data_IF_348233406010
#
_entry.id   IF_348233406010
#
_cell.length_a   1.000
_cell.length_b   1.000
_cell.length_c   1.000
_cell.angle_alpha   90.00
_cell.angle_beta   90.00
_cell.angle_gamma   90.00
#
_symmetry.space_group_name_H-M   'P 1'
#
loop_
_entity.id
_entity.type
_entity.pdbx_description
1 polymer ?
#
# COMPACT_ATOMS: atom_id res chain seq x y z
N UNK A 1 -10.57 12.64 -7.47
CA UNK A 1 -10.19 11.28 -7.23
C UNK A 1 -10.21 10.36 -8.67
N UNK A 2 -11.19 10.39 -9.53
CA UNK A 2 -11.21 10.30 -10.93
C UNK A 2 -10.29 10.07 -11.64
N UNK A 3 -9.57 11.25 -11.91
CA UNK A 3 -8.11 11.21 -12.09
C UNK A 3 -7.63 10.38 -12.10
N UNK A 4 -7.09 9.88 -11.19
CA UNK A 4 -6.38 8.96 -10.16
C UNK A 4 -6.23 7.93 -10.85
N UNK A 5 -7.36 7.31 -10.79
CA UNK A 5 -7.86 6.11 -11.70
C UNK A 5 -7.54 6.24 -13.16
N UNK A 6 -7.49 7.15 -13.71
CA UNK A 6 -7.42 7.01 -15.29
C UNK A 6 -6.02 7.04 -15.32
N UNK A 7 -5.18 7.33 -14.75
CA UNK A 7 -3.44 7.29 -14.23
C UNK A 7 -2.52 6.61 -13.95
N UNK A 8 -3.77 5.76 -12.90
CA UNK A 8 -3.46 4.06 -12.61
C UNK A 8 -3.32 3.23 -13.46
N UNK A 9 -4.52 3.56 -14.38
CA UNK A 9 -4.66 2.43 -15.31
C UNK A 9 -3.95 3.15 -16.93
N UNK A 10 -3.40 3.98 -16.93
CA UNK A 10 -2.71 4.66 -18.07
C UNK A 10 -1.03 4.05 -18.10
N UNK A 11 -1.01 4.65 -16.77
CA UNK A 11 0.82 3.67 -16.15
C UNK A 11 0.48 2.59 -16.35
N UNK A 12 -0.51 2.04 -16.07
CA UNK A 12 -0.13 0.16 -16.02
C UNK A 12 -0.26 -0.51 -17.61
N UNK A 13 -0.52 0.51 -18.15
CA UNK A 13 -0.71 0.03 -19.72
C UNK A 13 0.51 0.91 -20.38
N UNK A 14 1.54 1.68 -20.48
CA UNK A 14 2.56 2.19 -20.65
C UNK A 14 3.48 1.66 -20.06
N UNK A 15 3.87 0.79 -19.03
CA UNK A 15 4.53 -0.11 -18.16
C UNK A 15 4.66 -1.76 -18.59
N UNK A 16 3.27 -2.08 -19.33
CA UNK A 16 3.43 -3.57 -20.13
C UNK A 16 2.90 -4.06 -19.14
N UNK A 17 1.90 -3.85 -17.98
CA UNK A 17 1.46 -4.54 -16.69
C UNK A 17 0.22 -5.55 -17.65
N UNK A 18 0.45 -6.72 -16.99
CA UNK A 18 -0.30 -7.80 -17.48
C UNK A 18 -1.51 -7.93 -16.56
N UNK A 19 -1.13 -7.50 -15.19
CA UNK A 19 -2.06 -8.05 -14.26
C UNK A 19 -1.64 -7.01 -12.88
N UNK A 20 -2.79 -6.31 -13.01
CA UNK A 20 -3.17 -4.94 -12.19
C UNK A 20 -3.78 -5.18 -11.24
N UNK A 21 -3.05 -5.62 -9.87
CA UNK A 21 -3.82 -6.03 -8.65
C UNK A 21 -4.00 -4.78 -7.73
N UNK A 22 -5.44 -4.86 -7.82
CA UNK A 22 -6.01 -4.07 -6.87
C UNK A 22 -7.17 -4.37 -5.57
N UNK A 23 -7.42 -3.76 -4.85
CA UNK A 23 -7.94 -3.99 -3.68
C UNK A 23 -9.32 -2.67 -3.50
N UNK A 24 -10.53 -3.20 -2.91
CA UNK A 24 -10.97 -2.05 -2.44
C UNK A 24 -10.65 -1.26 -1.46
N UNK A 25 -9.25 -0.75 -1.32
CA UNK A 25 -8.73 0.31 -0.21
C UNK A 25 -9.71 1.37 0.25
N UNK A 26 -9.09 1.43 1.67
CA UNK A 26 -9.89 2.67 2.52
C UNK A 26 -10.01 3.84 1.62
N UNK A 27 -11.06 4.69 1.29
CA UNK A 27 -11.42 5.79 0.89
C UNK A 27 -12.10 6.24 2.74
N UNK A 28 -12.13 5.36 3.65
CA UNK A 28 -12.96 5.79 5.07
C UNK A 28 -12.64 7.03 5.18
N UNK A 29 -10.37 7.16 5.35
CA UNK A 29 -10.38 8.23 6.54
C UNK A 29 -10.93 9.39 5.61
N UNK A 30 -10.87 9.51 4.43
CA UNK A 30 -11.18 10.95 3.39
C UNK A 30 -13.08 11.06 3.26
N UNK A 31 -13.75 10.23 3.07
CA UNK A 31 -15.16 10.53 3.29
C UNK A 31 -15.59 10.59 4.75
N UNK A 32 -14.80 9.99 5.80
CA UNK A 32 -15.27 10.32 7.30
C UNK A 32 -15.51 11.61 7.47
N UNK A 33 -14.29 12.48 6.54
CA UNK A 33 -14.06 14.05 7.08
C UNK A 33 -14.16 14.87 5.63
N UNK A 34 -15.14 14.45 4.70
CA UNK A 34 -15.39 14.93 3.40
C UNK A 34 -16.64 16.11 3.55
N UNK A 35 -17.51 16.11 4.58
CA UNK A 35 -18.47 16.83 5.32
C UNK A 35 -17.87 17.74 5.83
N UNK A 36 -16.53 18.16 6.52
CA UNK A 36 -16.00 18.77 7.48
C UNK A 36 -15.59 19.83 6.47
N UNK A 37 -15.07 19.82 5.09
CA UNK A 37 -14.72 20.57 4.23
C UNK A 37 -15.51 21.05 3.70
N UNK A 38 -16.73 20.78 3.13
CA UNK A 38 -18.32 20.22 2.39
C UNK A 38 -19.20 20.16 3.03
N UNK A 39 -20.22 20.90 3.32
CA UNK A 39 -21.49 20.43 3.99
C UNK A 39 -23.04 20.27 3.08
N UNK A 40 -22.20 19.70 1.83
CA UNK A 40 -22.98 18.88 0.94
C UNK A 40 -22.74 17.69 1.22
N UNK A 41 -21.81 17.32 1.75
CA UNK A 41 -21.75 15.94 2.01
C UNK A 41 -22.24 14.97 3.83
N UNK A 42 -22.95 14.33 3.50
CA UNK A 42 -23.31 13.87 4.81
C UNK A 42 -22.70 12.90 5.12
N UNK A 43 -22.53 12.43 6.44
CA UNK A 43 -21.95 11.65 7.38
C UNK A 43 -22.71 10.51 7.65
N UNK A 44 -23.77 10.21 7.55
CA UNK A 44 -24.96 9.22 6.85
C UNK A 44 -24.52 7.96 6.41
N UNK A 45 -24.95 7.09 6.96
CA UNK A 45 -24.57 5.56 6.18
C UNK A 45 -24.99 5.58 4.79
N UNK A 46 -26.26 5.98 4.50
CA UNK A 46 -26.99 6.29 3.10
C UNK A 46 -25.78 7.03 2.11
N UNK A 47 -25.27 8.29 2.48
CA UNK A 47 -24.48 9.65 1.99
C UNK A 47 -22.77 9.20 1.83
N UNK A 48 -22.41 7.88 2.96
CA UNK A 48 -21.33 7.05 2.87
C UNK A 48 -21.32 6.32 1.94
N UNK A 49 -22.56 5.62 1.75
CA UNK A 49 -22.39 4.32 0.80
C UNK A 49 -22.67 5.14 -0.46
N UNK A 50 -23.54 5.86 -1.30
CA UNK A 50 -23.61 6.27 -2.00
C UNK A 50 -22.37 6.77 -2.49
N UNK A 51 -21.61 8.02 -1.79
CA UNK A 51 -20.26 8.03 -2.29
C UNK A 51 -18.94 6.97 -2.61
N UNK A 52 -19.31 5.59 -1.92
CA UNK A 52 -18.72 4.77 -2.12
C UNK A 52 -18.63 4.38 -3.20
N UNK A 53 -20.41 4.08 -3.87
CA UNK A 53 -20.62 3.78 -4.93
C UNK A 53 -19.89 4.63 -6.20
N UNK A 54 -20.04 5.83 -5.67
CA UNK A 54 -19.75 7.29 -6.79
C UNK A 54 -18.59 7.02 -7.30
N UNK A 55 -17.69 6.61 -6.48
CA UNK A 55 -15.99 6.05 -6.35
C UNK A 55 -15.77 4.91 -7.40
N UNK A 56 -16.54 4.12 -7.06
CA UNK A 56 -16.96 3.01 -7.56
C UNK A 56 -16.78 2.75 -8.79
N UNK A 57 -18.08 3.88 -9.58
CA UNK A 57 -18.56 3.93 -11.01
C UNK A 57 -17.75 4.95 -11.23
N UNK A 58 -16.76 5.77 -10.72
CA UNK A 58 -15.80 6.31 -11.32
C UNK A 58 -14.70 5.11 -12.13
N UNK A 59 -14.03 4.58 -11.26
CA UNK A 59 -13.07 3.65 -11.64
C UNK A 59 -14.08 2.78 -12.29
N UNK A 60 -14.68 2.15 -12.64
CA UNK A 60 -15.43 0.96 -13.98
C UNK A 60 -15.15 2.54 -15.10
N UNK A 61 -15.80 3.30 -14.92
CA UNK A 61 -15.47 4.53 -16.20
C UNK A 61 -14.65 4.47 -16.93
N UNK A 62 -13.25 4.56 -16.37
CA UNK A 62 -12.13 4.87 -16.25
C UNK A 62 -11.47 3.52 -16.87
N UNK A 63 -11.88 1.91 -16.47
CA UNK A 63 -11.76 1.20 -17.33
C UNK A 63 -12.49 0.79 -18.48
N UNK A 64 -13.39 1.21 -18.69
CA UNK A 64 -14.38 1.48 -20.00
C UNK A 64 -13.45 2.19 -21.22
N UNK A 65 -13.40 3.00 -20.46
CA UNK A 65 -12.64 4.27 -21.59
C UNK A 65 -11.51 4.10 -21.88
N UNK A 66 -10.59 3.53 -20.56
CA UNK A 66 -8.89 3.41 -21.12
C UNK A 66 -8.72 2.37 -22.18
N UNK A 67 -9.97 1.68 -22.28
CA UNK A 67 -9.18 0.16 -22.60
C UNK A 67 -7.85 -0.60 -22.89
N UNK A 68 -7.51 -0.64 -21.23
CA UNK A 68 -6.56 -1.27 -21.23
C UNK A 68 -6.17 -2.63 -21.63
N UNK A 69 -4.86 -2.85 -21.91
CA UNK A 69 -4.57 -4.16 -22.37
C UNK A 69 -4.22 -5.40 -21.45
N UNK A 70 -4.55 -4.66 -19.93
CA UNK A 70 -4.57 -5.94 -19.02
C UNK A 70 -5.52 -6.08 -18.41
N UNK A 71 -5.83 -7.20 -17.48
CA UNK A 71 -6.45 -7.54 -16.39
C UNK A 71 -6.45 -7.16 -15.19
N UNK A 72 -7.43 -6.07 -14.57
CA UNK A 72 -7.75 -5.79 -13.44
C UNK A 72 -7.81 -7.17 -12.14
N UNK A 73 -7.18 -7.60 -10.97
CA UNK A 73 -7.23 -8.54 -10.01
C UNK A 73 -7.91 -7.55 -8.82
N UNK A 74 -9.50 -8.08 -8.99
CA UNK A 74 -10.24 -7.18 -7.48
C UNK A 74 -9.99 -8.40 -6.35
N UNK A 75 -8.99 -7.87 -5.63
CA UNK A 75 -8.74 -8.83 -4.36
C UNK A 75 -9.44 -7.88 -3.37
N UNK A 76 -10.54 -9.29 -2.96
CA UNK A 76 -11.47 -8.89 -1.70
C UNK A 76 -11.23 -10.32 -0.41
N UNK A 77 -10.28 -9.25 0.32
CA UNK A 77 -10.08 -9.83 1.26
C UNK A 77 -11.03 -9.50 3.05
N UNK A 78 -11.24 -10.84 3.27
CA UNK A 78 -12.14 -10.66 4.79
C UNK A 78 -11.46 -9.90 5.66
N UNK A 79 -11.87 -8.55 6.19
CA UNK A 79 -11.89 -7.69 7.33
C UNK A 79 -12.60 -8.55 8.81
N UNK A 80 -11.87 -8.92 9.72
CA UNK A 80 -11.96 -9.93 10.72
C UNK A 80 -12.88 -8.69 11.53
N UNK A 81 -12.13 -7.58 11.50
CA UNK A 81 -13.25 -6.32 11.93
C UNK A 81 -14.24 -5.43 10.54
N UNK A 82 -15.26 -5.92 10.94
CA UNK A 82 -16.10 -5.28 9.87
C UNK A 82 -16.16 -3.68 10.05
N UNK A 83 -16.39 -3.50 8.87
CA UNK A 83 -17.67 -2.68 7.87
C UNK A 83 -17.07 -1.67 7.04
N UNK A 84 -16.41 -0.95 6.90
CA UNK A 84 -15.50 -0.35 6.03
C UNK A 84 -15.05 -0.82 4.44
N UNK A 85 -13.92 -2.16 4.63
CA UNK A 85 -13.73 -2.71 3.99
C UNK A 85 -14.54 -3.76 3.42
N UNK A 86 -15.41 -3.99 3.80
CA UNK A 86 -16.69 -4.98 3.29
C UNK A 86 -17.80 -3.58 2.58
N UNK A 87 -17.94 -2.44 3.04
CA UNK A 87 -18.97 -1.69 2.21
C UNK A 87 -18.36 -1.49 1.11
N UNK A 88 -16.78 -0.75 1.14
CA UNK A 88 -16.33 -0.84 -0.17
C UNK A 88 -16.01 -2.03 -1.27
N UNK A 89 -15.98 -3.23 -0.63
CA UNK A 89 -16.20 -3.95 -1.50
C UNK A 89 -17.40 -4.19 -2.03
N UNK A 90 -18.11 -4.38 -1.52
CA UNK A 90 -19.99 -4.23 -2.45
C UNK A 90 -20.11 -3.28 -3.53
N UNK A 91 -19.46 -2.05 -2.82
CA UNK A 91 -19.44 -0.44 -3.95
C UNK A 91 -19.08 -1.17 -5.33
N UNK A 92 -17.89 -1.73 -5.01
CA UNK A 92 -16.73 -2.36 -5.88
C UNK A 92 -17.59 -2.99 -7.09
N UNK A 93 -18.03 -4.10 -6.15
CA UNK A 93 -19.14 -5.29 -7.05
C UNK A 93 -19.98 -4.29 -7.67
N UNK A 94 -20.81 -4.11 -6.84
CA UNK A 94 -21.89 -3.03 -7.96
C UNK A 94 -21.81 -2.38 -8.91
N UNK A 95 -20.76 -1.80 -8.82
CA UNK A 95 -20.44 -1.05 -10.23
C UNK A 95 -19.92 -1.74 -11.30
N UNK A 96 -18.77 -2.62 -10.99
CA UNK A 96 -18.71 -3.78 -12.25
C UNK A 96 -20.15 -4.50 -12.44
N UNK A 97 -20.65 -5.02 -12.04
CA UNK A 97 -22.67 -5.47 -12.39
C UNK A 97 -22.50 -4.60 -13.19
N UNK A 98 -23.32 -2.88 -12.77
CA UNK A 98 -23.72 -1.89 -13.53
C UNK A 98 -23.16 -1.99 -14.30
N UNK A 99 -21.56 -2.08 -14.99
CA UNK A 99 -20.64 -1.37 -15.82
C UNK A 99 -20.71 -2.23 -16.84
N UNK A 100 -21.08 -4.08 -16.36
CA UNK A 100 -21.13 -5.30 -17.72
C UNK A 100 -22.34 -4.56 -17.98
N UNK A 101 -23.80 -4.98 -17.31
CA UNK A 101 -25.26 -5.12 -17.96
C UNK A 101 -25.84 -3.64 -17.96
N UNK A 102 -25.38 -3.02 -17.70
CA UNK A 102 -26.61 -1.46 -17.54
C UNK A 102 -25.00 -0.61 -18.88
N UNK A 103 -23.97 -0.47 -18.62
CA UNK A 103 -22.84 0.38 -19.22
C UNK A 103 -22.76 1.44 -18.44
N UNK A 104 -21.80 2.11 -18.78
CA UNK A 104 -21.43 3.61 -17.94
C UNK A 104 -21.69 4.95 -18.74
N UNK A 105 -23.00 5.47 -18.15
CA UNK A 105 -23.16 6.87 -18.83
C UNK A 105 -24.00 6.25 -20.05
N UNK A 106 -23.74 5.24 -20.92
CA UNK A 106 -24.49 5.12 -22.44
C UNK A 106 -24.75 3.51 -22.27
N UNK A 107 -25.26 2.87 -22.95
CA UNK A 107 -25.82 1.45 -23.20
C UNK A 107 -24.46 0.75 -24.11
N UNK A 108 -23.59 1.68 -25.21
CA UNK A 108 -23.05 1.38 -26.04
C UNK A 108 -21.32 0.76 -25.04
N UNK A 109 -21.74 1.46 -23.70
CA UNK A 109 -20.29 1.64 -23.11
C UNK A 109 -20.35 0.46 -21.96
N UNK A 110 -20.03 -0.27 -22.28
CA UNK A 110 -19.98 -1.89 -21.09
C UNK A 110 -18.50 -2.05 -21.35
N UNK A 111 -18.09 -2.30 -19.22
CA UNK A 111 -17.29 -3.22 -19.00
C UNK A 111 -17.46 -4.94 -19.41
N UNK A 112 -16.01 -4.96 -20.40
CA UNK A 112 -15.54 -6.64 -20.71
C UNK A 112 -15.70 -7.25 -19.24
N UNK A 113 -16.67 -8.54 -19.27
CA UNK A 113 -16.35 -9.35 -18.13
C UNK A 113 -14.74 -9.83 -17.72
N UNK A 114 -13.92 -10.02 -19.47
CA UNK A 114 -12.43 -10.51 -19.17
C UNK A 114 -11.90 -9.47 -19.29
N UNK A 115 -12.51 -8.01 -18.60
CA UNK A 115 -10.90 -7.01 -18.27
C UNK A 115 -10.86 -6.86 -16.28
N UNK A 116 -12.16 -7.78 -15.51
CA UNK A 116 -11.60 -7.49 -14.21
C UNK A 116 -11.86 -9.50 -13.96
N UNK A 117 -10.67 -9.36 -13.06
CA UNK A 117 -11.58 -11.09 -12.25
C UNK A 117 -10.99 -10.70 -10.87
N UNK A 118 -12.59 -11.10 -10.30
CA UNK A 118 -12.98 -11.22 -8.81
C UNK A 118 -11.97 -12.05 -8.24
N UNK A 119 -10.84 -12.06 -7.28
CA UNK A 119 -10.50 -12.65 -6.32
C UNK A 119 -10.80 -12.60 -4.81
N UNK A 120 -12.00 -14.03 -4.16
CA UNK A 120 -12.26 -13.41 -2.97
C UNK A 120 -11.62 -14.34 -2.10
N UNK A 121 -11.45 -14.18 -0.95
CA UNK A 121 -10.68 -14.32 0.40
C UNK A 121 -9.08 -14.46 -0.29
N UNK A 122 -9.08 -12.73 -1.20
CA UNK A 122 -7.72 -13.15 -1.36
C UNK A 122 -6.86 -11.66 -0.96
N UNK A 123 -6.13 -11.91 0.07
CA UNK A 123 -4.47 -10.88 0.31
C UNK A 123 -4.30 -10.25 -1.19
N UNK A 124 -4.03 -8.94 -0.95
CA UNK A 124 -3.76 -8.34 -2.45
C UNK A 124 -2.08 -8.31 -2.70
N UNK A 125 -1.19 -8.19 -1.68
CA UNK A 125 0.19 -8.72 -1.63
C UNK A 125 0.50 -10.09 -1.85
N UNK A 126 0.26 -11.02 -1.21
CA UNK A 126 -0.10 -12.62 -1.51
C UNK A 126 -0.16 -12.52 -3.23
N UNK A 127 -1.13 -12.56 -3.69
CA UNK A 127 -1.33 -12.73 -5.07
C UNK A 127 -0.56 -11.91 -5.63
N UNK A 128 -0.23 -10.40 -5.58
CA UNK A 128 0.55 -10.03 -6.57
C UNK A 128 2.03 -10.58 -6.37
N UNK A 129 2.62 -10.96 -5.54
CA UNK A 129 3.97 -11.67 -5.45
C UNK A 129 4.17 -13.42 -6.21
N UNK A 130 2.49 -13.66 -5.82
CA UNK A 130 2.31 -15.07 -6.54
C UNK A 130 2.80 -15.16 -8.23
N UNK A 131 2.05 -13.94 -8.55
CA UNK A 131 1.75 -13.54 -10.02
C UNK A 131 3.37 -13.14 -10.87
N UNK A 132 3.92 -12.33 -9.50
CA UNK A 132 5.17 -12.13 -10.11
C UNK A 132 6.43 -13.44 -9.92
N UNK A 133 6.18 -13.86 -9.13
CA UNK A 133 7.25 -15.49 -9.29
C UNK A 133 6.76 -15.98 -10.36
N UNK A 134 5.26 -16.03 -11.00
CA UNK A 134 5.13 -16.53 -12.42
C UNK A 134 5.58 -15.84 -13.42
N UNK A 135 6.40 -14.78 -13.21
CA UNK A 135 6.93 -13.97 -14.19
C UNK A 135 6.10 -13.52 -14.74
N UNK A 136 4.96 -12.80 -14.23
CA UNK A 136 4.18 -12.21 -14.93
C UNK A 136 4.09 -10.67 -14.66
N UNK A 137 3.61 -9.55 -15.13
CA UNK A 137 4.18 -8.34 -15.30
C UNK A 137 2.98 -7.68 -14.61
N UNK A 138 3.32 -7.74 -12.83
CA UNK A 138 2.34 -7.24 -12.14
C UNK A 138 2.81 -5.73 -11.98
N UNK A 139 1.30 -4.87 -11.31
CA UNK A 139 0.98 -3.80 -10.32
C UNK A 139 0.40 -3.96 -9.61
N UNK A 140 1.04 -3.70 -8.53
CA UNK A 140 -0.01 -3.50 -7.39
C UNK A 140 -0.40 -2.43 -7.12
N UNK A 141 -1.87 -1.67 -6.59
CA UNK A 141 -2.14 -0.17 -6.30
C UNK A 141 -2.60 0.01 -4.84
N UNK A 142 -1.54 0.39 -4.00
CA UNK A 142 -1.52 0.26 -2.51
C UNK A 142 -2.36 1.20 -1.96
N UNK A 143 -3.07 1.76 -1.09
CA UNK A 143 -3.27 2.94 -0.67
C UNK A 143 -2.62 3.23 1.29
N UNK A 144 -2.25 1.89 2.08
CA UNK A 144 -1.62 2.08 2.63
C UNK A 144 -1.11 3.47 3.83
N UNK A 145 -1.06 3.08 5.02
CA UNK A 145 -0.22 3.88 6.48
C UNK A 145 0.46 4.59 6.45
N UNK A 146 1.18 5.26 6.56
CA UNK A 146 2.51 6.26 7.11
C UNK A 146 3.25 5.23 8.03
N UNK A 147 2.99 4.18 8.38
CA UNK A 147 2.90 3.48 9.48
C UNK A 147 4.07 1.94 8.54
N UNK A 148 3.70 2.06 7.90
CA UNK A 148 4.33 0.51 6.93
C UNK A 148 5.08 0.99 5.16
N UNK A 149 5.75 2.67 5.89
CA UNK A 149 6.48 3.21 5.37
C UNK A 149 7.37 2.15 4.82
N UNK A 150 8.31 1.18 4.05
CA UNK A 150 9.68 1.45 3.36
C UNK A 150 10.25 -0.11 3.35
N UNK A 151 11.40 -0.48 3.49
CA UNK A 151 11.66 -1.48 3.02
C UNK A 151 11.16 -3.14 3.66
N UNK A 152 9.74 -2.63 4.60
CA UNK A 152 9.88 -4.00 5.84
C UNK A 152 8.07 -4.37 4.57
N UNK A 153 7.75 -3.71 3.28
CA UNK A 153 6.80 -4.15 2.69
C UNK A 153 7.61 -5.56 2.02
N UNK A 154 8.64 -5.45 1.39
CA UNK A 154 9.33 -6.52 0.76
C UNK A 154 10.19 -6.67 1.68
N UNK A 155 10.68 -7.92 2.15
CA UNK A 155 12.04 -8.82 2.29
C UNK A 155 12.25 -9.03 0.71
N UNK A 156 13.78 -9.95 0.79
CA UNK A 156 14.43 -9.99 -0.12
C UNK A 156 14.08 -10.48 -1.58
N UNK A 157 12.61 -10.51 -1.78
CA UNK A 157 11.97 -11.00 -2.87
C UNK A 157 11.62 -10.03 -4.15
N UNK A 158 11.21 -8.83 -4.14
CA UNK A 158 10.70 -7.41 -4.88
C UNK A 158 12.19 -6.90 -5.86
N UNK A 159 12.50 -7.94 -6.68
CA UNK A 159 13.47 -7.09 -7.42
C UNK A 159 12.66 -6.16 -8.48
N UNK A 160 10.99 -6.48 -8.68
CA UNK A 160 10.41 -5.68 -10.07
C UNK A 160 9.36 -4.54 -9.13
N UNK A 161 9.41 -4.08 -8.03
CA UNK A 161 8.52 -3.25 -7.41
C UNK A 161 8.49 -2.17 -7.47
N UNK A 162 8.05 -1.41 -8.13
CA UNK A 162 7.25 0.46 -8.22
C UNK A 162 6.55 0.47 -6.72
N UNK A 163 7.42 0.75 -5.32
CA UNK A 163 7.03 1.39 -4.29
C UNK A 163 6.96 2.91 -4.47
N UNK A 164 5.88 3.56 -4.97
CA UNK A 164 6.33 4.95 -4.29
C UNK A 164 4.78 5.41 -4.09
N UNK A 165 3.97 5.10 -2.95
CA UNK A 165 3.42 5.75 -2.60
C UNK A 165 2.23 7.18 -2.93
N UNK A 166 1.46 6.39 -4.29
CA UNK A 166 1.14 7.08 -5.42
C UNK A 166 0.03 7.89 -5.24
N UNK A 167 -0.99 8.21 -4.09
CA UNK A 167 -1.99 8.05 -4.29
C UNK A 167 -2.11 9.70 -3.04
N UNK A 168 -1.14 9.74 -2.49
CA UNK A 168 -1.21 10.89 -0.91
C UNK A 168 -1.28 12.20 -1.80
N UNK A 169 -0.40 12.77 -2.85
CA UNK A 169 -0.32 14.59 -2.90
C UNK A 169 -0.64 14.87 -4.75
N UNK A 170 -0.08 14.30 -5.43
CA UNK A 170 -0.57 14.46 -6.68
C UNK A 170 0.22 13.26 -8.13
N UNK A 171 -0.54 13.51 -9.15
CA UNK A 171 0.03 12.92 -10.03
C UNK A 171 1.19 13.43 -10.81
N UNK A 172 1.83 14.49 -10.14
CA UNK A 172 2.96 15.01 -10.98
C UNK A 172 3.76 14.32 -10.10
N UNK A 173 3.67 13.92 -8.85
CA UNK A 173 4.82 13.83 -8.31
C UNK A 173 5.11 12.22 -8.30
N UNK A 174 3.72 11.37 -8.56
CA UNK A 174 4.37 10.23 -9.26
C UNK A 174 5.18 10.36 -10.77
N UNK A 175 4.45 10.98 -11.77
CA UNK A 175 5.56 11.35 -12.76
C UNK A 175 6.46 11.15 -12.38
N UNK A 176 7.13 12.29 -11.49
CA UNK A 176 8.64 13.03 -10.94
C UNK A 176 9.34 11.72 -10.48
N UNK A 177 8.92 10.42 -9.68
CA UNK A 177 9.12 10.01 -8.88
C UNK A 177 9.36 8.06 -9.73
N UNK A 178 8.44 8.54 -11.05
CA UNK A 178 8.58 7.59 -12.14
C UNK A 178 10.21 7.48 -12.96
N UNK A 179 10.41 9.13 -13.08
CA UNK A 179 11.46 9.73 -13.79
C UNK A 179 12.70 9.82 -12.71
N UNK A 180 12.34 10.02 -11.74
CA UNK A 180 13.77 9.85 -10.67
C UNK A 180 14.18 8.33 -10.71
N UNK A 181 13.34 7.55 -10.72
CA UNK A 181 14.12 6.07 -10.72
C UNK A 181 14.30 5.65 -11.77
N UNK A 182 14.09 6.15 -13.29
CA UNK A 182 15.10 6.06 -14.65
C UNK A 182 13.97 4.91 -14.96
N UNK A 183 12.78 4.94 -14.90
CA UNK A 183 11.92 4.08 -15.13
C UNK A 183 11.38 2.63 -14.65
N UNK A 184 10.70 1.86 -14.89
CA UNK A 184 10.54 0.65 -14.34
C UNK A 184 10.93 -0.35 -14.55
N UNK A 185 12.28 -0.12 -15.39
CA UNK A 185 13.29 -1.30 -15.36
C UNK A 185 13.91 -1.12 -14.50
N UNK A 186 14.24 -2.38 -13.49
CA UNK A 186 14.93 -3.07 -12.65
C UNK A 186 16.90 -2.64 -12.88
N UNK A 187 16.91 -1.71 -12.03
CA UNK A 187 18.27 -1.51 -11.63
C UNK A 187 18.98 -1.27 -10.56
N UNK A 188 20.52 -2.00 -10.12
CA UNK A 188 21.11 -1.95 -8.81
C UNK A 188 20.86 -0.87 -8.70
N UNK A 189 20.54 -0.25 -7.45
CA UNK A 189 21.12 0.93 -7.03
C UNK A 189 21.69 1.38 -6.17
N UNK A 190 22.86 2.48 -6.41
CA UNK A 190 23.71 3.19 -5.29
C UNK A 190 23.17 4.09 -4.73
N UNK A 191 23.98 4.59 -3.28
CA UNK A 191 24.00 5.17 -2.36
C UNK A 191 23.15 6.91 -3.36
N UNK A 192 24.04 6.64 -3.97
CA UNK A 192 24.02 8.29 -4.69
C UNK A 192 23.26 8.30 -6.17
N UNK A 193 22.74 7.26 -6.50
CA UNK A 193 21.41 7.17 -7.87
C UNK A 193 20.12 8.13 -7.73
N UNK A 194 19.75 8.24 -6.49
CA UNK A 194 18.80 9.25 -6.79
C UNK A 194 19.02 11.00 -6.68
N UNK A 195 20.05 11.26 -6.02
CA UNK A 195 20.90 12.25 -6.33
C UNK A 195 21.52 12.68 -7.52
N UNK A 196 21.67 11.40 -8.15
CA UNK A 196 22.05 11.65 -9.87
C UNK A 196 20.96 11.43 -10.44
N UNK A 197 20.13 11.40 -10.61
CA UNK A 197 18.37 11.55 -11.10
C UNK A 197 18.16 12.57 -10.97
N UNK A 198 17.94 13.14 -9.46
CA UNK A 198 17.43 14.76 -9.32
C UNK A 198 18.12 15.38 -9.94
N UNK A 199 19.87 15.18 -10.36
CA UNK A 199 20.58 16.69 -10.75
C UNK A 199 20.18 16.18 -12.71
N UNK A 200 19.89 15.56 -13.19
CA UNK A 200 19.75 14.91 -14.60
C UNK A 200 18.67 15.56 -15.02
N UNK A 201 17.84 15.62 -14.12
CA UNK A 201 16.39 15.99 -14.24
C UNK A 201 16.39 17.61 -13.81
N UNK A 202 17.47 18.50 -13.61
CA UNK A 202 17.64 19.76 -13.31
C UNK A 202 17.76 20.24 -12.11
N UNK A 203 16.74 19.49 -11.14
CA UNK A 203 16.97 19.80 -9.46
C UNK A 203 18.23 19.52 -8.49
N UNK A 204 17.86 20.19 -7.91
CA UNK A 204 19.06 20.41 -6.85
C UNK A 204 18.95 19.61 -5.74
N UNK A 205 20.27 19.29 -5.30
CA UNK A 205 20.47 18.14 -4.05
C UNK A 205 20.92 19.08 -3.30
N UNK A 206 20.25 18.89 -2.02
CA UNK A 206 20.63 19.31 -0.96
C UNK A 206 21.90 18.38 0.07
N UNK A 207 22.77 18.70 0.58
CA UNK A 207 22.78 17.61 1.98
C UNK A 207 22.35 18.22 2.76
N UNK A 208 21.70 17.30 3.64
CA UNK A 208 20.84 17.86 4.91
C UNK A 208 22.10 17.44 5.55
N UNK A 209 22.28 18.99 6.72
CA UNK A 209 23.38 18.55 7.86
C UNK A 209 22.78 17.32 8.48
N UNK A 210 23.66 16.16 8.53
CA UNK A 210 22.86 14.89 9.00
C UNK A 210 22.64 15.28 10.70
N UNK A 211 21.72 15.04 10.65
CA UNK A 211 21.10 15.21 12.28
C UNK A 211 21.75 13.72 12.59
N UNK A 212 22.49 14.94 13.80
CA UNK A 212 23.48 14.15 14.56
C UNK A 212 22.74 12.70 14.73
N UNK A 213 23.44 11.38 15.15
CA UNK A 213 22.73 10.61 14.83
C UNK A 213 22.56 9.82 16.76
N UNK A 214 23.23 10.72 17.26
CA UNK A 214 22.37 10.73 18.93
C UNK A 214 21.19 10.70 19.43
N UNK A 215 20.06 11.58 17.89
CA UNK A 215 18.76 12.09 18.81
C UNK A 215 17.74 10.36 18.05
N UNK A 216 17.71 10.22 17.21
CA UNK A 216 17.17 8.52 17.02
C UNK A 216 18.27 7.63 17.74
N UNK A 217 19.29 7.52 17.87
CA UNK A 217 20.22 6.34 19.06
C UNK A 217 19.87 6.19 19.89
N UNK A 218 19.65 8.02 20.61
CA UNK A 218 19.13 8.22 21.94
C UNK A 218 17.70 7.25 22.34
N UNK A 219 16.68 7.86 21.20
CA UNK A 219 15.36 7.35 21.68
C UNK A 219 15.31 5.63 21.53
N UNK A 220 15.96 5.38 20.23
CA UNK A 220 16.27 3.38 20.19
C UNK A 220 16.77 2.94 21.73
N UNK A 221 18.04 3.60 22.23
CA UNK A 221 18.62 3.14 23.60
C UNK A 221 17.60 3.37 24.40
N UNK A 222 17.03 4.35 24.31
CA UNK A 222 16.05 4.43 25.43
C UNK A 222 14.59 3.77 25.89
N UNK A 223 13.97 3.51 24.27
CA UNK A 223 13.25 2.23 24.20
C UNK A 223 13.70 1.19 24.88
N UNK A 224 14.62 0.46 24.25
CA UNK A 224 15.69 -0.89 24.48
C UNK A 224 16.00 -0.97 26.35
N UNK A 225 15.91 0.32 26.85
CA UNK A 225 16.39 -0.13 28.20
C UNK A 225 15.09 0.69 29.15
N UNK A 226 14.16 1.28 28.21
CA UNK A 226 12.61 1.07 28.94
C UNK A 226 12.02 -0.74 29.37
N UNK A 227 12.94 -1.52 28.46
CA UNK A 227 12.49 -2.84 28.33
C UNK A 227 13.09 -4.40 28.86
N UNK A 228 14.62 -3.39 29.16
CA UNK A 228 15.61 -4.66 29.80
C UNK A 228 15.66 -4.07 31.25
N UNK A 229 14.57 -4.64 32.04
CA UNK A 229 14.34 -4.55 33.16
C UNK A 229 15.95 -5.02 33.89
N UNK A 230 16.24 -5.99 33.46
CA UNK A 230 17.65 -6.67 34.05
C UNK A 230 18.68 -6.19 33.70
N UNK A 231 18.66 -5.49 32.86
CA UNK A 231 19.87 -3.99 32.72
C UNK A 231 21.11 -4.67 32.33
N UNK A 232 21.21 -6.12 31.78
CA UNK A 232 21.99 -6.86 31.27
C UNK A 232 22.22 -6.59 29.34
N UNK A 233 21.82 -5.51 28.85
CA UNK A 233 22.25 -4.86 27.94
C UNK A 233 21.32 -5.83 26.97
N UNK A 234 20.53 -6.76 26.92
CA UNK A 234 19.91 -7.50 26.01
C UNK A 234 18.08 -7.62 26.61
N UNK A 235 17.06 -7.96 25.79
CA UNK A 235 15.91 -8.19 25.75
C UNK A 235 15.99 -9.64 26.68
N UNK A 236 15.17 -10.73 27.21
CA UNK A 236 15.08 -11.53 27.39
C UNK A 236 13.77 -11.54 26.55
N UNK A 237 13.43 -13.26 26.44
CA UNK A 237 12.05 -13.40 26.16
C UNK A 237 11.03 -12.93 26.72
N UNK A 238 10.89 -13.29 28.14
CA UNK A 238 10.23 -12.60 29.19
C UNK A 238 9.83 -11.37 29.29
N UNK A 239 10.95 -10.41 29.00
CA UNK A 239 10.98 -8.84 29.13
C UNK A 239 10.09 -8.51 27.62
N UNK A 240 10.49 -9.36 26.38
CA UNK A 240 9.80 -9.30 25.29
C UNK A 240 7.95 -9.69 25.47
N UNK A 241 8.05 -10.25 26.14
CA UNK A 241 6.29 -10.70 26.05
C UNK A 241 5.75 -9.56 27.13
N UNK A 242 6.51 -9.17 28.01
CA UNK A 242 5.98 -7.79 28.57
C UNK A 242 5.55 -6.56 28.04
N UNK A 243 6.89 -6.80 27.07
CA UNK A 243 6.33 -5.51 26.17
C UNK A 243 5.19 -5.65 25.18
N UNK A 244 5.54 -6.81 24.53
CA UNK A 244 4.36 -6.83 23.81
C UNK A 244 3.07 -7.02 24.54
N UNK A 245 2.70 -7.45 25.31
CA UNK A 245 1.83 -7.16 26.30
C UNK A 245 1.58 -5.41 26.42
N UNK A 246 2.03 -4.75 27.12
CA UNK A 246 2.41 -3.39 27.10
C UNK A 246 1.90 -2.98 26.09
N UNK A 247 2.01 -3.46 24.62
CA UNK A 247 1.64 -3.22 23.40
C UNK A 247 0.40 -3.52 22.75
N UNK A 248 -0.27 -4.35 23.51
CA UNK A 248 -1.49 -4.04 22.87
C UNK A 248 -1.74 -5.69 22.04
N UNK A 249 -0.58 -6.72 22.12
CA UNK A 249 -0.65 -7.87 21.37
C UNK A 249 -0.85 -9.12 22.23
N UNK A 250 -1.87 -9.95 22.04
CA UNK A 250 -2.20 -11.26 22.86
C UNK A 250 -0.69 -12.17 22.84
N UNK A 251 -1.00 -12.83 23.88
CA UNK A 251 0.13 -13.71 23.90
C UNK A 251 0.71 -14.61 23.31
N UNK A 252 0.21 -15.15 22.16
CA UNK A 252 -0.22 -16.17 21.25
C UNK A 252 1.17 -15.57 20.31
N UNK A 253 1.27 -14.61 19.59
CA UNK A 253 2.03 -14.13 18.93
C UNK A 253 3.22 -13.81 19.42
N UNK A 254 3.53 -13.52 20.77
CA UNK A 254 4.58 -13.37 21.20
C UNK A 254 6.40 -14.58 21.35
N UNK A 255 5.84 -15.74 21.02
CA UNK A 255 6.82 -16.77 20.64
C UNK A 255 7.16 -16.50 18.83
N UNK A 256 6.62 -16.19 18.25
CA UNK A 256 6.76 -15.76 16.78
C UNK A 256 7.07 -14.54 16.14
N UNK A 257 7.06 -13.16 17.00
CA UNK A 257 7.42 -12.27 17.15
C UNK A 257 8.98 -12.74 17.49
N UNK A 258 9.21 -12.87 18.83
CA UNK A 258 10.45 -13.24 19.25
C UNK A 258 11.59 -13.79 18.08
N UNK A 259 11.10 -15.34 17.68
CA UNK A 259 11.92 -15.56 16.91
C UNK A 259 12.71 -14.98 15.36
N UNK A 260 11.49 -14.43 15.37
CA UNK A 260 11.33 -12.99 13.91
C UNK A 260 12.67 -12.23 14.73
N UNK A 261 12.73 -11.28 15.74
CA UNK A 261 13.86 -10.76 16.61
C UNK A 261 15.38 -11.44 16.74
N UNK A 262 15.16 -12.45 17.32
CA UNK A 262 16.62 -13.34 17.79
C UNK A 262 17.06 -13.78 16.70
N UNK A 263 17.60 -12.97 15.61
CA UNK A 263 18.19 -13.34 14.73
C UNK A 263 19.86 -14.52 14.46
N UNK A 264 20.10 -14.04 15.91
CA UNK A 264 21.20 -15.50 15.99
C UNK A 264 20.67 -16.67 16.67
N UNK A 265 19.57 -16.45 17.10
CA UNK A 265 18.98 -18.03 17.82
C UNK A 265 19.61 -17.89 19.30
N UNK A 266 20.39 -16.75 20.00
CA UNK A 266 20.78 -16.86 21.46
C UNK A 266 19.51 -17.04 22.42
N UNK A 267 18.79 -16.80 22.09
CA UNK A 267 17.38 -16.38 23.09
C UNK A 267 17.48 -15.36 23.84
N UNK A 268 17.54 -14.38 23.22
CA UNK A 268 17.82 -13.09 24.16
C UNK A 268 17.45 -12.00 22.46
N UNK A 269 17.36 -10.91 22.81
CA UNK A 269 17.25 -9.59 21.70
C UNK A 269 17.85 -9.20 22.20
N UNK A 270 19.53 -8.49 21.24
CA UNK A 270 20.31 -7.95 21.96
C UNK A 270 20.40 -6.36 21.04
N UNK A 271 20.58 -5.37 21.50
CA UNK A 271 20.64 -3.96 21.02
C UNK A 271 20.98 -3.84 19.49
N UNK A 272 21.63 -4.86 18.80
CA UNK A 272 22.05 -4.76 17.74
C UNK A 272 20.63 -5.58 16.35
N UNK A 273 19.80 -6.30 17.10
CA UNK A 273 18.70 -7.18 16.64
C UNK A 273 17.43 -6.37 17.10
N UNK A 274 16.95 -5.25 17.99
CA UNK A 274 16.08 -4.72 18.37
C UNK A 274 16.13 -3.74 17.14
#
# INVERSE_FOLDING_TARGET
MGRIYDNILQAGAALGVSDLIFFPFGMGAFLRNLHKLDGRYCQDDVGLANLRHALAKRFVKALVVAKVPFVVRLCIAPSGKGDELDANAVAFLQAILEGIHKGVGDKSMRLKPSSVEILVNADALTVAQQYANDRRTVGLVNGANRRLIGNHWFSHGARMAIDENLHRRSWRMAATAYLLNGGAEVSRRHPNTLAEAVKRLGGTVQELAARSGSDVKAKIIKLFRQYDESGDGRISKAEFVKMLMRLNHQQDDSETIFKLADTNQDGFVSYHEF
#
